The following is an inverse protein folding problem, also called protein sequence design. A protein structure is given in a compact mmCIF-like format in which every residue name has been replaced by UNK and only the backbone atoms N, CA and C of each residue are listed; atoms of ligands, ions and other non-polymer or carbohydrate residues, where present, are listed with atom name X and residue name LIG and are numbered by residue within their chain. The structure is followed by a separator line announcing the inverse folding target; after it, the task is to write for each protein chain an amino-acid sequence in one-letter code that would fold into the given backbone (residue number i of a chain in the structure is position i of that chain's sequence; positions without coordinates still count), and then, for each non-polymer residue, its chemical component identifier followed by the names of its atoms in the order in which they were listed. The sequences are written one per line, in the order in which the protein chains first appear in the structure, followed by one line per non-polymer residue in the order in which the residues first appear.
data_IF_471400286230
#
_entry.id   IF_471400286230
#
_cell.length_a   1.000
_cell.length_b   1.000
_cell.length_c   1.000
_cell.angle_alpha   90.00
_cell.angle_beta   90.00
_cell.angle_gamma   90.00
#
_symmetry.space_group_name_H-M   'P 1'
#
loop_
_entity.id
_entity.type
_entity.pdbx_description
1 polymer ?
#
# COMPACT_ATOMS: atom_id res chain seq x y z
N UNK A 1 19.91 2.61 -13.27
CA UNK A 1 21.39 2.48 -12.69
C UNK A 1 20.80 2.05 -11.67
N UNK A 2 21.78 1.07 -11.09
CA UNK A 2 22.15 0.57 -9.72
C UNK A 2 22.04 1.30 -8.78
N UNK A 3 21.69 1.55 -7.50
CA UNK A 3 22.06 2.70 -5.83
C UNK A 3 23.42 2.72 -5.99
N UNK A 4 24.18 2.07 -6.18
CA UNK A 4 25.87 1.66 -6.09
C UNK A 4 26.49 2.24 -7.65
N UNK A 5 26.32 2.49 -8.09
CA UNK A 5 26.32 2.86 -10.10
C UNK A 5 27.31 4.34 -9.25
N UNK A 6 28.34 4.78 -9.13
CA UNK A 6 29.11 5.87 -9.04
C UNK A 6 29.44 6.50 -9.78
N UNK A 7 28.90 7.77 -9.18
CA UNK A 7 28.92 8.93 -10.92
C UNK A 7 30.22 9.46 -10.78
N UNK A 8 30.48 10.14 -12.14
CA UNK A 8 32.01 10.27 -12.39
C UNK A 8 32.13 11.75 -11.60
N UNK A 9 33.28 11.86 -10.61
CA UNK A 9 33.22 12.85 -10.05
C UNK A 9 33.94 14.36 -11.16
N UNK A 10 33.52 15.40 -10.82
CA UNK A 10 33.36 16.72 -11.79
C UNK A 10 34.38 17.23 -10.88
N UNK A 11 35.66 16.94 -11.72
CA UNK A 11 36.90 17.76 -11.39
C UNK A 11 36.87 19.20 -10.94
N UNK A 12 35.93 19.84 -11.18
CA UNK A 12 35.63 21.69 -10.87
C UNK A 12 35.01 21.76 -9.53
N UNK A 13 34.74 20.55 -8.98
CA UNK A 13 33.84 20.75 -7.62
C UNK A 13 34.50 19.48 -6.61
N UNK A 14 35.86 19.81 -6.52
CA UNK A 14 36.25 19.17 -5.45
C UNK A 14 35.75 20.01 -4.18
N UNK A 15 35.79 19.16 -2.80
CA UNK A 15 36.03 19.62 -1.36
C UNK A 15 37.12 19.94 -1.12
N UNK A 16 37.24 21.19 -0.02
CA UNK A 16 38.69 21.72 0.13
C UNK A 16 39.54 20.73 0.93
N UNK A 17 38.35 20.12 1.56
CA UNK A 17 38.97 19.03 2.55
C UNK A 17 38.65 17.90 2.09
N UNK A 18 39.67 16.47 2.10
CA UNK A 18 39.00 15.21 1.85
C UNK A 18 38.04 14.67 2.76
N UNK A 19 37.75 15.72 3.96
CA UNK A 19 36.56 15.14 5.15
C UNK A 19 35.29 15.45 4.78
N UNK A 20 35.01 16.90 4.13
CA UNK A 20 34.49 17.45 3.35
C UNK A 20 33.46 16.54 2.53
N UNK A 21 32.31 17.33 2.57
CA UNK A 21 30.80 16.84 0.75
C UNK A 21 30.81 18.16 0.72
N UNK A 22 30.57 17.29 -0.64
CA UNK A 22 29.65 18.55 -1.94
C UNK A 22 28.76 18.62 -1.73
N UNK A 23 28.15 19.42 -1.55
CA UNK A 23 26.12 19.90 -0.95
C UNK A 23 25.96 18.84 -3.26
N UNK A 24 24.49 18.62 -3.24
CA UNK A 24 23.97 17.84 -4.31
C UNK A 24 23.68 19.07 -5.01
N UNK A 25 23.49 19.32 -6.25
CA UNK A 25 22.84 20.50 -6.92
C UNK A 25 21.38 20.38 -7.32
N UNK A 26 20.86 21.61 -7.47
CA UNK A 26 19.15 21.32 -7.55
C UNK A 26 18.85 20.35 -9.52
N UNK A 27 20.06 20.92 -9.97
CA UNK A 27 20.32 19.48 -11.17
C UNK A 27 20.29 18.25 -11.22
N UNK A 28 21.22 17.80 -10.52
CA UNK A 28 21.58 16.71 -9.93
C UNK A 28 20.63 15.77 -9.27
N UNK A 29 20.00 16.63 -7.93
CA UNK A 29 18.57 16.51 -7.47
C UNK A 29 17.56 15.98 -8.56
N UNK A 30 17.38 16.35 -9.25
CA UNK A 30 16.61 16.60 -10.46
C UNK A 30 16.35 15.60 -11.66
N UNK A 31 17.72 15.32 -11.64
CA UNK A 31 17.90 13.87 -12.96
C UNK A 31 18.21 12.40 -11.99
N UNK A 32 18.47 12.91 -11.06
CA UNK A 32 18.22 11.58 -10.05
C UNK A 32 16.81 11.11 -9.68
N UNK A 33 15.83 11.96 -9.50
CA UNK A 33 14.65 12.06 -9.38
C UNK A 33 14.00 11.33 -10.32
N UNK A 34 13.25 10.02 -10.00
CA UNK A 34 12.35 9.09 -10.89
C UNK A 34 11.50 9.67 -11.74
N UNK A 35 11.82 9.40 -12.89
CA UNK A 35 11.17 9.92 -14.12
C UNK A 35 10.04 9.03 -14.69
N UNK A 36 8.81 9.16 -14.12
CA UNK A 36 7.88 8.00 -15.25
C UNK A 36 8.10 7.28 -16.43
N UNK A 37 8.36 6.25 -16.59
CA UNK A 37 8.14 5.97 -17.91
C UNK A 37 6.44 4.88 -18.56
N UNK A 38 6.31 5.71 -19.39
CA UNK A 38 4.91 4.86 -20.15
C UNK A 38 4.54 3.70 -20.07
N UNK A 39 5.51 2.97 -19.53
CA UNK A 39 5.28 1.94 -19.77
C UNK A 39 5.07 0.99 -18.02
N UNK A 40 5.45 1.80 -17.14
CA UNK A 40 5.35 1.48 -15.22
C UNK A 40 4.08 1.40 -14.97
N UNK A 41 2.94 2.07 -16.14
CA UNK A 41 0.83 1.59 -15.79
C UNK A 41 0.50 1.65 -17.12
N UNK A 42 -0.27 1.01 -17.27
CA UNK A 42 -1.18 -0.02 -18.27
C UNK A 42 -1.96 1.13 -19.21
N UNK A 43 -2.03 2.55 -18.49
CA UNK A 43 -2.97 3.17 -18.61
C UNK A 43 -2.49 4.58 -19.05
N UNK A 44 -2.69 5.99 -19.76
CA UNK A 44 -2.58 6.43 -20.45
C UNK A 44 -2.63 8.18 -19.32
N UNK A 45 -3.48 7.83 -18.36
CA UNK A 45 -3.60 9.32 -17.75
C UNK A 45 -3.24 8.43 -16.13
N UNK A 46 -2.29 8.70 -15.48
CA UNK A 46 -1.58 8.25 -13.97
C UNK A 46 -2.47 9.36 -13.20
N UNK A 47 -2.50 10.15 -13.39
CA UNK A 47 -3.01 11.45 -12.03
C UNK A 47 -4.33 11.34 -12.14
N UNK A 48 -5.38 10.53 -13.08
CA UNK A 48 -7.23 10.28 -13.19
C UNK A 48 -7.19 8.78 -12.42
N UNK A 49 -6.13 8.14 -12.95
CA UNK A 49 -6.38 6.86 -12.20
C UNK A 49 -5.89 6.54 -10.49
N UNK A 50 -4.53 7.22 -10.53
CA UNK A 50 -4.64 7.65 -8.79
C UNK A 50 -5.13 8.19 -8.29
N UNK A 51 -6.04 9.27 -8.49
CA UNK A 51 -7.46 10.09 -7.75
C UNK A 51 -8.34 9.35 -7.63
N UNK A 52 -8.96 8.27 -8.74
CA UNK A 52 -9.84 7.32 -8.84
C UNK A 52 -9.61 5.88 -7.61
N UNK A 53 -8.28 5.83 -7.57
CA UNK A 53 -7.77 4.60 -6.46
C UNK A 53 -7.80 5.13 -5.53
N UNK A 54 -7.54 6.69 -4.71
CA UNK A 54 -7.45 7.41 -3.47
C UNK A 54 -9.05 7.63 -3.32
N UNK A 55 -10.22 7.84 -3.90
CA UNK A 55 -10.85 8.02 -3.88
C UNK A 55 -11.64 6.73 -3.42
N UNK A 56 -11.61 5.95 -3.88
CA UNK A 56 -11.88 4.61 -3.84
C UNK A 56 -11.58 3.75 -2.27
N UNK A 57 -10.24 4.28 -2.57
CA UNK A 57 -9.50 4.17 -0.68
C UNK A 57 -10.24 4.66 0.16
N UNK A 58 -10.64 5.98 -0.01
CA UNK A 58 -11.54 6.68 1.22
C UNK A 58 -12.42 6.40 1.30
N UNK A 59 -13.68 5.51 0.55
CA UNK A 59 -14.46 5.34 0.81
C UNK A 59 -14.48 3.50 1.45
N UNK A 60 -13.55 2.97 1.45
CA UNK A 60 -12.72 1.79 2.18
C UNK A 60 -12.46 2.01 3.77
N UNK A 61 -12.01 3.55 3.67
CA UNK A 61 -11.81 3.96 5.21
C UNK A 61 -12.85 4.41 5.55
N UNK A 62 -14.43 4.15 5.04
CA UNK A 62 -15.53 4.89 5.62
C UNK A 62 -16.14 4.26 6.06
N UNK A 63 -15.57 2.97 6.11
CA UNK A 63 -16.44 1.47 6.67
C UNK A 63 -15.76 1.22 7.92
N UNK A 64 -16.99 0.67 8.81
CA UNK A 64 -16.70 0.23 10.54
C UNK A 64 -15.63 -0.64 10.48
N UNK A 65 -15.60 -1.44 9.56
CA UNK A 65 -14.84 -2.59 9.24
C UNK A 65 -13.19 -2.39 9.22
N UNK A 66 -13.29 -0.90 8.84
CA UNK A 66 -11.80 -0.65 8.45
C UNK A 66 -10.64 0.08 10.01
N UNK A 67 -12.04 0.10 11.09
CA UNK A 67 -11.12 1.01 11.56
C UNK A 67 -9.87 0.77 12.47
N UNK A 68 -9.50 -0.92 12.52
CA UNK A 68 -8.19 -1.01 13.13
C UNK A 68 -7.17 -0.98 12.10
N UNK A 69 -7.28 -0.63 10.98
CA UNK A 69 -6.45 -0.78 9.63
C UNK A 69 -6.45 1.46 9.26
N UNK A 70 -7.41 2.07 9.57
CA UNK A 70 -6.69 3.36 9.42
C UNK A 70 -5.22 3.95 9.59
N UNK A 71 -5.02 3.58 10.68
CA UNK A 71 -3.47 4.30 10.72
C UNK A 71 -2.87 3.02 11.34
N UNK A 72 -1.23 3.50 11.70
CA UNK A 72 0.00 2.07 12.14
C UNK A 72 -0.96 1.40 13.44
N UNK A 73 -0.55 0.24 13.69
CA UNK A 73 -0.58 -0.01 14.76
C UNK A 73 0.08 0.57 15.95
N UNK A 74 -0.16 0.76 17.44
CA UNK A 74 0.56 1.51 17.99
C UNK A 74 1.13 0.54 18.71
N UNK A 75 2.36 0.44 18.69
CA UNK A 75 3.42 -0.49 19.21
C UNK A 75 4.00 -0.55 20.80
N UNK A 76 3.01 0.67 21.28
CA UNK A 76 3.28 0.94 22.70
C UNK A 76 2.04 0.14 23.76
N UNK A 77 0.97 0.02 22.77
CA UNK A 77 -0.24 -0.78 22.96
C UNK A 77 -0.10 -2.24 23.27
N UNK A 78 0.84 -2.40 21.45
CA UNK A 78 0.96 -3.53 20.94
C UNK A 78 2.55 -4.21 20.90
N UNK A 79 3.48 -4.15 22.06
CA UNK A 79 4.99 -4.30 21.83
C UNK A 79 5.29 -5.85 21.01
N UNK A 80 4.59 -6.57 20.58
CA UNK A 80 4.85 -7.69 20.08
C UNK A 80 4.55 -7.57 18.85
N UNK A 81 3.89 -6.64 18.72
CA UNK A 81 3.71 -6.75 16.77
C UNK A 81 5.07 -6.13 16.15
N UNK A 82 5.80 -5.20 16.51
CA UNK A 82 7.47 -4.92 16.03
C UNK A 82 8.03 -6.08 16.07
N UNK A 83 7.66 -7.50 17.10
CA UNK A 83 8.59 -8.26 16.84
C UNK A 83 8.42 -9.13 15.89
N UNK A 84 7.02 -9.51 15.82
CA UNK A 84 6.37 -10.47 15.01
C UNK A 84 6.38 -10.12 13.31
N UNK A 85 5.62 -8.90 12.88
CA UNK A 85 5.02 -8.38 11.94
C UNK A 85 6.91 -7.43 11.49
N UNK A 86 7.16 -7.95 10.43
CA UNK A 86 8.48 -7.09 9.65
C UNK A 86 8.11 -5.94 8.59
N UNK A 87 6.82 -5.98 8.14
CA UNK A 87 6.02 -5.27 7.41
C UNK A 87 4.87 -4.44 7.76
N UNK A 88 5.20 -3.31 8.47
CA UNK A 88 3.74 -2.97 8.97
C UNK A 88 3.38 -2.20 7.95
N UNK A 89 1.90 -1.83 7.55
CA UNK A 89 1.57 -0.96 6.91
C UNK A 89 -0.13 -0.86 6.97
N UNK A 90 -0.89 -0.08 6.53
CA UNK A 90 -2.15 0.19 7.21
C UNK A 90 -2.57 0.99 5.88
N UNK A 91 -4.14 1.69 6.10
CA UNK A 91 -4.90 2.29 5.05
C UNK A 91 -4.29 3.56 5.00
N UNK A 92 -3.78 4.72 6.24
CA UNK A 92 -3.39 5.66 5.29
C UNK A 92 -2.25 5.99 5.09
N UNK A 93 -1.19 4.84 5.16
CA UNK A 93 0.40 5.05 4.37
C UNK A 93 0.14 4.37 3.20
N UNK A 94 -0.93 3.86 2.73
CA UNK A 94 -1.47 3.27 1.40
C UNK A 94 -1.50 4.51 0.79
N UNK A 95 -3.03 5.00 1.00
CA UNK A 95 -3.40 6.33 0.78
C UNK A 95 -2.47 6.76 0.13
N UNK A 96 -1.64 7.24 1.07
CA UNK A 96 -0.62 8.93 1.23
C UNK A 96 0.58 8.57 0.14
N UNK A 97 0.56 7.07 0.25
CA UNK A 97 1.31 6.76 -1.21
C UNK A 97 0.91 7.07 -2.38
N UNK A 98 -0.19 6.67 -2.59
CA UNK A 98 -0.97 7.05 -3.71
C UNK A 98 -0.88 8.14 -4.34
N UNK A 99 -1.23 9.68 -2.72
CA UNK A 99 -1.16 10.86 -3.11
C UNK A 99 -0.03 11.66 -3.71
N UNK A 100 0.97 11.15 -3.26
CA UNK A 100 2.77 11.46 -3.19
C UNK A 100 3.12 10.52 -4.79
N UNK A 101 2.44 9.59 -5.54
CA UNK A 101 3.20 9.33 -6.31
C UNK A 101 4.27 7.91 -6.17
N UNK A 102 4.11 7.63 -4.91
CA UNK A 102 5.20 6.69 -4.22
C UNK A 102 5.27 5.47 -5.16
N UNK A 103 4.41 4.80 -5.18
CA UNK A 103 3.93 3.91 -5.92
C UNK A 103 4.36 4.31 -7.59
N UNK A 104 5.48 3.17 -8.07
CA UNK A 104 5.89 3.34 -9.49
C UNK A 104 5.64 2.52 -10.20
N UNK A 105 4.92 1.37 -9.79
CA UNK A 105 4.18 0.01 -9.94
C UNK A 105 3.08 -0.42 -9.82
N UNK A 106 1.91 -0.65 -10.14
CA UNK A 106 0.67 -1.12 -9.64
C UNK A 106 0.79 -2.52 -8.47
N UNK A 107 2.10 -3.24 -9.16
CA UNK A 107 2.15 -4.41 -8.04
C UNK A 107 3.07 -4.01 -6.78
N UNK A 108 3.31 -3.01 -6.91
CA UNK A 108 4.26 -2.37 -5.64
C UNK A 108 2.73 -1.83 -4.22
N UNK A 109 1.76 -1.22 -4.88
CA UNK A 109 0.68 -1.12 -4.21
C UNK A 109 -0.28 -2.39 -3.63
N UNK A 110 -0.20 -3.64 -4.77
CA UNK A 110 -0.55 -4.78 -4.96
C UNK A 110 -0.16 -5.64 -3.41
N UNK A 111 1.11 -5.37 -3.39
CA UNK A 111 1.66 -6.06 -2.15
C UNK A 111 1.33 -5.27 -0.93
N UNK A 112 1.49 -4.08 -0.66
CA UNK A 112 1.15 -3.37 0.40
C UNK A 112 -0.10 -3.70 0.48
N UNK A 113 -0.98 -3.88 -0.08
CA UNK A 113 -2.71 -4.03 0.14
C UNK A 113 -2.71 -5.55 0.89
N UNK A 114 -2.16 -6.36 0.11
CA UNK A 114 -2.09 -8.09 0.58
C UNK A 114 -1.49 -7.90 2.16
N UNK A 115 -0.68 -7.12 2.17
CA UNK A 115 0.22 -6.81 3.62
C UNK A 115 -0.66 -6.52 4.75
N UNK A 116 -2.33 -6.29 4.42
CA UNK A 116 -3.32 -5.91 5.23
C UNK A 116 -3.95 -7.43 6.56
N UNK A 117 -4.09 -7.79 5.35
CA UNK A 117 -4.65 -9.54 5.47
C UNK A 117 -3.72 -10.32 5.86
N UNK A 118 -2.64 -10.20 5.51
CA UNK A 118 -1.32 -11.44 5.99
C UNK A 118 -0.69 -11.40 7.16
N UNK A 119 -0.44 -9.51 7.30
CA UNK A 119 0.20 -9.43 9.31
C UNK A 119 -1.27 -9.45 10.09
N UNK A 120 -2.37 -9.49 9.46
CA UNK A 120 -3.83 -9.68 10.58
C UNK A 120 -3.63 -11.08 10.43
N UNK A 121 -3.38 -11.79 10.09
CA UNK A 121 -3.62 -13.14 10.19
C UNK A 121 -2.02 -13.85 10.81
N UNK A 122 -1.11 -13.01 10.59
CA UNK A 122 0.01 -13.58 11.27
C UNK A 122 -0.18 -12.47 12.92
N UNK A 123 -0.72 -12.15 12.70
CA UNK A 123 -0.62 -11.43 14.45
C UNK A 123 -1.64 -11.90 15.21
N UNK A 124 -2.79 -12.02 14.72
CA UNK A 124 -4.00 -12.25 15.17
C UNK A 124 -4.74 -13.90 15.21
N UNK A 125 -5.71 -14.19 15.94
CA UNK A 125 -6.04 -15.48 15.81
C UNK A 125 -7.03 -15.67 14.35
N UNK A 126 -6.99 -16.72 13.78
CA UNK A 126 -7.08 -17.35 12.67
C UNK A 126 -8.73 -16.92 12.08
N UNK A 127 -9.39 -16.87 13.35
CA UNK A 127 -11.11 -16.54 13.54
C UNK A 127 -11.47 -15.25 14.03
N UNK A 128 -10.33 -14.43 14.48
CA UNK A 128 -11.04 -13.24 14.73
C UNK A 128 -11.35 -12.22 13.73
N UNK A 129 -12.86 -11.25 14.27
CA UNK A 129 -12.98 -10.61 13.11
C UNK A 129 -12.59 -9.78 12.94
N UNK A 130 -11.32 -9.07 13.12
CA UNK A 130 -9.74 -8.47 12.57
C UNK A 130 -9.54 -9.18 11.25
N UNK A 131 -9.07 -10.47 11.25
CA UNK A 131 -8.81 -11.19 10.28
C UNK A 131 -9.17 -11.05 9.36
N UNK A 132 -10.63 -11.44 9.45
CA UNK A 132 -11.83 -11.66 8.58
C UNK A 132 -12.14 -10.37 8.19
N UNK A 133 -12.33 -8.71 8.59
CA UNK A 133 -12.36 -7.88 8.19
C UNK A 133 -10.79 -7.17 7.40
N UNK A 134 -9.94 -7.72 7.84
CA UNK A 134 -8.39 -7.79 6.90
C UNK A 134 -8.65 -8.17 5.32
N UNK A 135 -9.31 -9.16 4.94
CA UNK A 135 -9.42 -10.29 3.99
C UNK A 135 -10.37 -9.23 3.55
N UNK A 136 -11.63 -9.04 4.04
CA UNK A 136 -12.89 -8.32 3.12
C UNK A 136 -11.89 -6.88 2.47
N UNK A 137 -11.48 -6.35 3.68
CA UNK A 137 -10.55 -4.39 2.78
C UNK A 137 -9.62 -4.99 2.06
N UNK A 138 -8.86 -6.31 2.16
CA UNK A 138 -7.95 -6.14 1.15
C UNK A 138 -8.45 -6.78 -0.13
N UNK A 139 -9.55 -7.64 -0.24
CA UNK A 139 -10.17 -7.65 -1.70
C UNK A 139 -10.82 -6.73 -2.32
N UNK A 140 -11.68 -5.67 -1.31
CA UNK A 140 -11.61 -4.40 -1.63
C UNK A 140 -10.92 -3.69 -2.43
N UNK A 141 -10.01 -3.16 -1.79
CA UNK A 141 -8.58 -2.90 -2.02
C UNK A 141 -8.06 -3.23 -3.76
N UNK A 142 -7.87 -4.36 -3.49
CA UNK A 142 -7.16 -4.87 -4.65
C UNK A 142 -8.34 -4.91 -6.39
N UNK A 143 -9.58 -5.37 -6.09
CA UNK A 143 -10.97 -4.75 -6.50
C UNK A 143 -10.60 -3.14 -7.48
N UNK A 144 -10.59 -2.15 -6.22
CA UNK A 144 -10.55 -0.89 -6.86
C UNK A 144 -9.67 -0.97 -7.74
N UNK A 145 -8.21 -1.38 -7.69
CA UNK A 145 -6.95 -1.29 -8.47
C UNK A 145 -6.79 -1.68 -9.58
N UNK A 146 -7.48 -2.97 -9.37
CA UNK A 146 -8.18 -3.88 -11.12
C UNK A 146 -9.00 -3.04 -11.65
N UNK A 147 -10.13 -2.42 -11.94
CA UNK A 147 -10.93 -1.33 -12.04
C UNK A 147 -10.59 0.11 -12.03
N UNK A 148 -9.79 0.47 -11.69
CA UNK A 148 -8.96 1.19 -11.48
C UNK A 148 -9.25 3.09 -12.98
N UNK A 149 -9.84 2.47 -13.86
CA UNK A 149 -10.48 3.22 -15.08
C UNK A 149 -11.61 3.83 -14.79
N UNK A 150 -12.43 3.05 -13.47
CA UNK A 150 -13.85 2.74 -13.99
C UNK A 150 -14.24 2.95 -12.53
N UNK A 151 -15.53 4.06 -12.37
CA UNK A 151 -16.02 4.33 -10.78
C UNK A 151 -16.26 2.91 -10.69
N UNK A 152 -15.87 2.82 -8.96
CA UNK A 152 -16.23 1.46 -8.40
C UNK A 152 -16.96 2.08 -7.65
N UNK A 153 -18.18 1.21 -7.40
CA UNK A 153 -19.47 1.48 -5.86
C UNK A 153 -18.79 0.78 -4.75
N UNK A 154 -18.34 1.52 -3.97
CA UNK A 154 -17.66 0.88 -2.88
C UNK A 154 -18.60 -0.13 -1.87
N UNK A 155 -20.23 0.72 -1.12
CA UNK A 155 -20.87 0.09 -0.64
C UNK A 155 -21.23 -1.20 -1.10
N UNK A 156 -21.98 -1.50 -2.61
CA UNK A 156 -22.52 -2.13 -3.25
C UNK A 156 -21.21 -3.32 -3.52
N UNK A 157 -19.79 -3.73 -3.68
CA UNK A 157 -18.67 -4.49 -3.60
C UNK A 157 -18.67 -4.94 -2.05
N UNK A 158 -18.32 -4.47 -1.52
CA UNK A 158 -18.74 -4.61 0.20
C UNK A 158 -19.91 -5.54 0.76
N UNK A 159 -21.14 -5.17 0.23
CA UNK A 159 -22.20 -6.65 0.55
C UNK A 159 -21.84 -8.05 -0.17
N UNK A 160 -21.60 -7.37 -1.48
CA UNK A 160 -21.39 -8.29 -2.19
C UNK A 160 -20.49 -9.79 -1.25
N UNK A 161 -19.13 -8.86 -1.01
CA UNK A 161 -18.43 -9.38 -0.46
C UNK A 161 -18.45 -10.01 0.81
N UNK A 162 -19.11 -9.20 1.53
CA UNK A 162 -19.54 -9.95 3.10
C UNK A 162 -20.95 -11.21 3.28
N UNK A 163 -21.88 -10.97 1.98
CA UNK A 163 -22.54 -12.47 1.56
C UNK A 163 -21.72 -13.59 1.48
N UNK A 164 -20.81 -13.01 0.29
CA UNK A 164 -19.97 -14.61 -0.02
C UNK A 164 -18.90 -15.28 1.57
N UNK A 165 -18.53 -14.32 1.83
CA UNK A 165 -17.53 -14.87 3.39
C UNK A 165 -18.67 -15.76 4.60
N UNK A 166 -20.39 -15.17 4.52
CA UNK A 166 -21.17 -15.59 5.27
C UNK A 166 -21.49 -17.09 5.14
N UNK A 167 -21.53 -16.81 3.89
CA UNK A 167 -21.99 -18.10 3.05
C UNK A 167 -20.80 -18.97 3.13
N UNK A 168 -19.56 -18.82 2.93
CA UNK A 168 -18.80 -19.84 3.14
C UNK A 168 -17.82 -20.21 4.36
N UNK A 169 -18.55 -19.08 5.40
CA UNK A 169 -18.45 -19.36 6.88
C UNK A 169 -19.22 -20.51 7.03
N UNK A 170 -20.01 -20.79 6.95
CA UNK A 170 -21.61 -21.00 7.15
C UNK A 170 -21.04 -23.09 6.55
N UNK A 171 -20.06 -23.11 5.69
CA UNK A 171 -20.10 -24.69 4.57
C UNK A 171 -18.59 -24.80 6.03
N UNK A 172 -17.66 -24.01 6.17
CA UNK A 172 -16.40 -24.38 7.05
C UNK A 172 -16.73 -25.19 8.10
N UNK A 173 -17.82 -24.30 9.04
CA UNK A 173 -18.56 -24.69 10.63
C UNK A 173 -19.56 -25.61 10.32
N UNK A 174 -19.98 -26.22 9.52
CA UNK A 174 -20.87 -27.59 8.70
C UNK A 174 -19.65 -28.68 8.55
N UNK A 175 -18.89 -28.30 8.09
CA UNK A 175 -18.00 -29.64 7.83
C UNK A 175 -16.61 -29.89 9.15
N UNK A 176 -16.92 -29.06 9.89
CA UNK A 176 -16.02 -29.57 10.95
C UNK A 176 -16.60 -30.58 12.00
N UNK A 177 -15.71 -31.57 12.41
CA UNK A 177 -16.38 -32.56 12.95
C UNK A 177 -16.58 -32.38 14.51
#
# INVERSE_FOLDING_TARGET
MSPWDMEIIDPERMPEDESQSIPVLEEELTSILYKTIQCDWPYSDLSLITKHIVAGITRVMELAIAEPFLVPVDINEYPLYAMVIEYPIDLSTIKARFENKFYRRLTAAQFDIRYLATNAEKFNEKHSNIVKHARILTELCLRILRQCSEYVDVPSLYHRLVSSYDSSESEEEAEAP
#
